data_IF_041989164689
#
_entry.id   IF_041989164689
#
_cell.length_a   1.000
_cell.length_b   1.000
_cell.length_c   1.000
_cell.angle_alpha   90.00
_cell.angle_beta   90.00
_cell.angle_gamma   90.00
#
_symmetry.space_group_name_H-M   'P 1'
#
loop_
_entity.id
_entity.type
_entity.pdbx_description
1 polymer ?
#
# COMPACT_ATOMS: atom_id res chain seq x y z
N UNK A 1 -11.81 -19.11 18.49
CA UNK A 1 -12.19 -18.05 17.72
C UNK A 1 -13.03 -17.86 19.06
N UNK A 2 -12.83 -16.48 19.64
CA UNK A 2 -13.65 -16.22 21.32
C UNK A 2 -14.10 -14.91 20.72
N UNK A 3 -15.28 -14.24 20.56
CA UNK A 3 -15.91 -13.06 20.16
C UNK A 3 -16.17 -12.18 21.68
N UNK A 4 -15.22 -11.83 21.39
CA UNK A 4 -15.33 -10.53 22.94
C UNK A 4 -16.27 -9.20 22.58
N UNK A 5 -16.97 -8.79 22.65
CA UNK A 5 -17.76 -7.43 22.93
C UNK A 5 -17.36 -6.96 23.41
N UNK A 6 -16.53 -5.82 22.70
CA UNK A 6 -16.40 -4.68 23.92
C UNK A 6 -17.11 -3.71 24.29
N UNK A 7 -18.26 -3.34 25.43
CA UNK A 7 -19.14 -2.21 25.17
C UNK A 7 -18.37 -0.70 24.86
N UNK A 8 -18.75 -0.13 24.21
CA UNK A 8 -18.58 1.17 23.71
C UNK A 8 -19.59 2.23 24.81
N UNK A 9 -19.09 2.17 25.88
CA UNK A 9 -19.84 3.16 26.83
C UNK A 9 -20.87 4.57 26.52
N UNK A 10 -20.36 5.06 25.82
CA UNK A 10 -21.02 6.21 24.91
C UNK A 10 -21.98 5.89 24.00
N UNK A 11 -22.02 5.12 23.15
CA UNK A 11 -22.42 4.66 21.72
C UNK A 11 -23.57 2.95 21.64
N UNK A 12 -23.10 2.18 22.99
CA UNK A 12 -23.81 1.00 23.29
C UNK A 12 -23.49 0.32 22.08
N UNK A 13 -23.10 0.57 20.74
CA UNK A 13 -22.66 -0.49 19.80
C UNK A 13 -21.49 -1.35 20.76
N UNK A 14 -21.62 -3.27 19.74
CA UNK A 14 -21.00 -4.29 20.63
C UNK A 14 -19.97 -4.56 18.81
N UNK A 15 -19.06 -3.84 18.84
CA UNK A 15 -18.06 -3.93 17.52
C UNK A 15 -17.61 -5.26 18.13
N UNK A 16 -17.67 -6.42 17.53
CA UNK A 16 -16.94 -7.53 17.39
C UNK A 16 -15.62 -7.40 17.15
N UNK A 17 -14.64 -7.70 17.86
CA UNK A 17 -12.90 -7.67 17.14
C UNK A 17 -12.94 -9.15 17.60
N UNK A 18 -12.47 -9.51 16.50
CA UNK A 18 -11.42 -10.66 15.98
C UNK A 18 -10.23 -10.94 17.16
N UNK A 19 -10.34 -11.41 18.12
CA UNK A 19 -8.75 -11.08 19.30
C UNK A 19 -8.32 -12.38 18.98
N UNK A 20 -7.47 -12.64 19.07
CA UNK A 20 -6.40 -14.12 19.70
C UNK A 20 -5.68 -13.68 20.31
N UNK A 21 -4.88 -15.02 21.37
CA UNK A 21 -4.33 -14.89 22.46
C UNK A 21 -2.70 -14.78 21.94
N UNK A 22 -2.25 -14.68 20.56
CA UNK A 22 -1.21 -14.23 19.87
C UNK A 22 -1.41 -13.92 18.77
N UNK A 23 -1.96 -13.50 18.32
CA UNK A 23 -2.61 -12.63 17.27
C UNK A 23 -1.14 -11.65 17.05
N UNK A 24 -0.42 -10.97 17.87
CA UNK A 24 0.72 -10.14 17.64
C UNK A 24 1.68 -10.93 17.47
N UNK A 25 1.82 -12.28 17.56
CA UNK A 25 2.83 -12.94 17.45
C UNK A 25 3.01 -13.32 15.47
N UNK A 26 1.76 -13.64 15.00
CA UNK A 26 0.81 -13.57 13.49
C UNK A 26 1.29 -12.51 12.96
N UNK A 27 0.93 -11.21 13.58
CA UNK A 27 1.29 -9.94 12.92
C UNK A 27 2.42 -9.58 12.44
N UNK A 28 3.50 -10.06 13.64
CA UNK A 28 5.04 -9.75 13.77
C UNK A 28 5.70 -10.28 12.28
N UNK A 29 5.11 -11.74 12.17
CA UNK A 29 5.67 -12.90 11.63
C UNK A 29 5.22 -12.12 9.96
N UNK A 30 4.04 -11.90 9.58
CA UNK A 30 3.74 -11.38 8.41
C UNK A 30 4.67 -10.14 8.62
N UNK A 31 5.00 -9.29 9.29
CA UNK A 31 5.47 -7.79 9.03
C UNK A 31 7.02 -8.05 8.60
N UNK A 32 7.53 -9.29 9.19
CA UNK A 32 8.87 -9.67 8.99
C UNK A 32 9.10 -10.52 7.47
N UNK A 33 7.71 -11.29 7.06
CA UNK A 33 7.76 -11.56 5.30
C UNK A 33 7.40 -10.42 4.66
N UNK A 34 6.47 -9.72 5.07
CA UNK A 34 6.60 -8.35 3.84
C UNK A 34 7.46 -7.77 3.60
N UNK A 35 8.29 -7.38 5.03
CA UNK A 35 9.77 -6.48 4.89
C UNK A 35 10.48 -7.03 4.32
N UNK A 36 10.79 -8.07 4.25
CA UNK A 36 11.72 -9.53 3.62
C UNK A 36 11.71 -8.84 2.11
N UNK A 37 10.68 -9.07 1.78
CA UNK A 37 9.79 -9.27 0.24
C UNK A 37 9.92 -7.55 -0.18
N UNK A 38 9.52 -6.60 0.40
CA UNK A 38 9.76 -5.17 0.01
C UNK A 38 11.50 -5.07 0.28
N UNK A 39 12.68 -5.44 0.92
CA UNK A 39 13.89 -5.27 1.18
C UNK A 39 14.55 -6.15 -0.50
N UNK A 40 14.00 -7.33 -0.70
CA UNK A 40 14.40 -7.85 -1.85
C UNK A 40 14.01 -6.99 -3.30
N UNK A 41 12.87 -6.63 -3.52
CA UNK A 41 12.44 -6.05 -4.18
C UNK A 41 13.49 -4.25 -4.22
N UNK A 42 13.52 -3.97 -3.36
CA UNK A 42 14.32 -2.73 -3.24
C UNK A 42 15.99 -3.24 -3.64
N UNK A 43 16.49 -4.08 -3.26
CA UNK A 43 17.95 -4.42 -3.80
C UNK A 43 18.07 -4.68 -5.39
N UNK A 44 16.71 -5.74 -5.77
CA UNK A 44 16.55 -5.34 -6.90
C UNK A 44 16.90 -4.21 -7.89
N UNK A 45 15.79 -3.46 -7.93
CA UNK A 45 15.67 -2.01 -8.09
C UNK A 45 16.58 -1.37 -7.87
N UNK A 46 17.50 -1.26 -6.92
CA UNK A 46 18.89 -0.33 -7.13
C UNK A 46 19.58 -1.38 -8.00
N UNK A 47 19.82 -2.67 -8.25
CA UNK A 47 20.98 -2.97 -9.37
C UNK A 47 20.46 -2.53 -10.44
N UNK A 48 18.96 -2.41 -10.98
CA UNK A 48 18.61 -2.20 -12.18
C UNK A 48 18.47 -0.63 -12.31
N UNK A 49 19.09 -0.02 -12.09
CA UNK A 49 18.99 1.74 -12.00
C UNK A 49 20.39 1.85 -12.24
N UNK A 50 21.21 1.25 -12.60
CA UNK A 50 22.82 1.10 -13.23
C UNK A 50 22.54 0.98 -14.97
N UNK A 51 21.42 -0.02 -15.15
CA UNK A 51 21.48 -0.28 -16.50
C UNK A 51 20.68 0.43 -17.50
N UNK A 52 21.02 1.13 -18.25
CA UNK A 52 20.60 2.45 -19.51
C UNK A 52 19.70 2.51 -19.73
N UNK A 53 18.75 3.76 -20.05
CA UNK A 53 17.80 4.14 -20.74
C UNK A 53 17.14 2.83 -21.77
N UNK A 54 16.85 1.90 -21.62
CA UNK A 54 16.13 1.29 -22.12
C UNK A 54 14.85 0.64 -21.08
N UNK A 55 15.90 0.87 -20.10
CA UNK A 55 14.51 0.60 -19.06
C UNK A 55 13.67 2.01 -18.26
N UNK A 56 13.44 2.77 -18.85
CA UNK A 56 12.54 3.35 -18.07
C UNK A 56 11.38 3.17 -17.54
N UNK A 57 11.11 1.98 -18.03
CA UNK A 57 10.34 0.85 -16.78
C UNK A 57 10.16 0.76 -15.52
N UNK A 58 11.75 0.53 -15.52
CA UNK A 58 12.27 0.07 -14.24
C UNK A 58 12.49 1.11 -12.86
N UNK A 59 11.93 2.62 -13.56
CA UNK A 59 11.74 3.93 -12.58
C UNK A 59 10.67 3.89 -12.22
N UNK A 60 9.31 3.20 -13.11
CA UNK A 60 8.16 3.31 -12.52
C UNK A 60 8.20 2.41 -11.32
N UNK A 61 8.45 1.39 -11.72
CA UNK A 61 8.82 0.07 -10.78
C UNK A 61 9.21 0.90 -9.11
N UNK A 62 10.66 1.34 -8.80
CA UNK A 62 11.14 1.65 -7.77
C UNK A 62 10.54 3.24 -7.54
N UNK A 63 9.28 4.10 -8.18
CA UNK A 63 8.91 4.65 -7.08
C UNK A 63 7.33 4.37 -6.95
N UNK A 64 6.96 3.08 -7.32
CA UNK A 64 5.42 2.61 -6.86
C UNK A 64 6.14 1.50 -5.59
N UNK A 65 7.36 0.98 -5.60
CA UNK A 65 8.16 0.39 -3.90
C UNK A 65 8.25 1.94 -3.44
N UNK A 66 8.42 2.67 -3.65
CA UNK A 66 8.71 4.08 -2.57
C UNK A 66 7.60 4.38 -2.00
N UNK A 67 6.46 4.83 -3.13
CA UNK A 67 5.30 4.70 -2.49
C UNK A 67 4.45 4.13 -1.61
N UNK A 68 5.02 2.47 -1.73
CA UNK A 68 4.73 1.47 -0.81
C UNK A 68 5.14 1.90 0.61
N UNK A 69 6.18 1.86 0.62
CA UNK A 69 7.27 1.95 1.60
C UNK A 69 6.75 3.25 2.63
N UNK A 70 6.22 4.44 1.74
CA UNK A 70 5.76 5.73 2.44
C UNK A 70 4.23 5.20 3.08
N UNK A 71 3.65 4.63 2.52
CA UNK A 71 2.18 3.91 3.24
C UNK A 71 1.96 3.18 4.17
N UNK A 72 2.90 1.93 3.85
CA UNK A 72 3.49 1.82 5.54
C UNK A 72 4.38 2.45 6.27
N UNK A 73 5.08 2.96 6.32
CA UNK A 73 5.53 4.22 7.86
C UNK A 73 4.53 4.86 7.93
N UNK A 74 3.67 5.29 7.20
CA UNK A 74 2.56 6.20 7.60
C UNK A 74 1.31 5.07 7.79
N UNK A 75 0.65 4.31 7.75
CA UNK A 75 -0.17 3.15 8.23
C UNK A 75 0.46 2.85 9.68
N UNK A 76 1.85 2.93 10.07
CA UNK A 76 1.73 3.12 11.87
C UNK A 76 1.57 3.62 12.56
N UNK A 77 1.47 4.59 12.34
CA UNK A 77 1.24 5.60 13.30
C UNK A 77 -0.44 6.01 13.38
N UNK A 78 -1.04 5.63 12.32
CA UNK A 78 -2.33 5.69 12.29
C UNK A 78 -2.83 4.86 12.98
N UNK A 79 -3.05 3.53 13.23
CA UNK A 79 -2.64 2.32 13.90
C UNK A 79 -2.49 2.90 15.40
N UNK A 80 -1.69 3.48 16.09
CA UNK A 80 -1.35 3.95 17.10
C UNK A 80 -1.81 5.06 17.50
N UNK A 81 -2.48 5.92 16.36
CA UNK A 81 -3.32 7.31 16.75
C UNK A 81 -4.84 6.63 17.47
N UNK A 82 -5.31 5.72 16.22
CA UNK A 82 -6.65 5.26 16.52
C UNK A 82 -6.92 4.12 17.29
N UNK A 83 -6.12 4.15 17.95
CA UNK A 83 -6.35 3.20 19.29
C UNK A 83 -6.84 3.24 20.15
N UNK A 84 -7.04 5.01 20.57
CA UNK A 84 -7.31 5.97 21.86
C UNK A 84 -8.68 6.53 21.58
N UNK A 85 -9.55 6.65 20.54
CA UNK A 85 -10.68 7.37 20.06
C UNK A 85 -11.99 6.86 19.77
N UNK A 86 -11.78 5.86 19.03
CA UNK A 86 -13.01 5.47 18.12
C UNK A 86 -12.87 3.92 17.13
N UNK A 87 -13.16 3.20 17.61
CA UNK A 87 -13.20 1.79 16.14
C UNK A 87 -13.66 2.14 15.02
N UNK A 88 -14.90 2.81 15.17
CA UNK A 88 -15.30 3.59 13.62
C UNK A 88 -14.76 4.17 12.79
N UNK A 89 -14.10 5.65 13.68
CA UNK A 89 -13.23 6.50 12.75
C UNK A 89 -11.71 5.79 12.37
N UNK A 90 -11.56 4.28 13.40
CA UNK A 90 -10.11 3.78 12.85
C UNK A 90 -10.46 2.74 11.06
N UNK A 91 -11.78 2.43 11.02
CA UNK A 91 -11.94 1.62 10.13
C UNK A 91 -12.43 2.47 9.15
N UNK A 92 -12.92 3.51 8.92
CA UNK A 92 -12.73 4.76 7.66
C UNK A 92 -11.65 5.31 7.24
N UNK A 93 -11.02 5.58 8.92
CA UNK A 93 -9.51 6.00 8.19
C UNK A 93 -8.44 5.28 7.44
N UNK A 94 -8.72 3.27 7.69
CA UNK A 94 -8.12 2.76 7.13
C UNK A 94 -8.20 2.16 6.04
N UNK A 95 -9.84 2.17 5.60
CA UNK A 95 -10.77 1.76 4.10
C UNK A 95 -9.92 3.21 3.22
N UNK A 96 -10.21 4.25 3.90
CA UNK A 96 -9.48 5.57 2.77
C UNK A 96 -8.31 5.57 2.35
N UNK A 97 -7.41 4.97 3.26
CA UNK A 97 -5.97 5.18 3.47
C UNK A 97 -5.77 4.10 2.38
N UNK A 98 -6.08 2.62 2.42
CA UNK A 98 -6.22 1.50 1.52
C UNK A 98 -6.68 1.80 0.15
N UNK A 99 -7.67 2.74 -0.19
CA UNK A 99 -8.06 3.03 -1.19
C UNK A 99 -7.58 4.11 -1.76
N UNK A 100 -7.18 4.97 -1.18
CA UNK A 100 -6.26 5.81 -2.07
C UNK A 100 -4.81 5.13 -2.22
N UNK A 101 -4.50 4.47 -1.38
CA UNK A 101 -2.82 3.71 -1.44
C UNK A 101 -3.07 3.39 -3.24
N UNK A 102 -4.31 2.25 -3.19
CA UNK A 102 -4.29 1.28 -4.12
C UNK A 102 -4.47 2.33 -5.59
N UNK A 103 -5.59 3.61 -5.56
CA UNK A 103 -5.25 4.12 -6.73
C UNK A 103 -3.95 5.11 -7.58
N UNK A 104 -3.24 5.51 -6.09
CA UNK A 104 -2.32 5.96 -6.24
C UNK A 104 -1.60 4.90 -7.18
N UNK A 105 -1.01 3.60 -6.73
CA UNK A 105 0.17 3.01 -7.46
C UNK A 105 -0.40 2.59 -8.83
N UNK A 106 -2.18 1.97 -8.89
CA UNK A 106 -2.13 1.72 -10.27
C UNK A 106 -2.22 2.74 -11.09
N UNK A 107 -2.32 4.35 -10.81
CA UNK A 107 -2.47 5.45 -11.67
C UNK A 107 -1.05 5.93 -12.27
N UNK A 108 0.13 5.69 -10.96
CA UNK A 108 1.67 5.77 -11.13
C UNK A 108 2.03 4.66 -12.40
N UNK A 109 1.33 3.37 -12.70
CA UNK A 109 1.90 2.20 -13.41
C UNK A 109 1.49 2.13 -14.64
N UNK A 110 -0.14 3.02 -14.56
CA UNK A 110 -0.86 2.59 -15.92
C UNK A 110 -0.40 4.03 -17.04
N UNK A 111 -0.53 5.05 -16.10
CA UNK A 111 0.11 6.72 -17.19
C UNK A 111 1.20 6.52 -18.26
N UNK A 112 2.78 5.78 -17.70
CA UNK A 112 3.61 5.98 -18.75
C UNK A 112 3.14 4.97 -19.88
N UNK A 113 2.33 3.55 -19.76
CA UNK A 113 1.98 2.84 -20.78
C UNK A 113 0.87 3.94 -21.42
N UNK A 114 -0.20 4.15 -21.19
CA UNK A 114 -1.08 5.36 -21.77
C UNK A 114 -0.49 6.28 -22.66
N UNK A 115 0.68 6.81 -22.16
CA UNK A 115 1.57 7.78 -22.68
C UNK A 115 1.94 7.41 -23.86
N UNK A 116 2.80 6.38 -23.49
CA UNK A 116 3.85 5.32 -24.72
C UNK A 116 2.77 5.15 -25.93
N UNK A 117 1.61 4.64 -25.42
CA UNK A 117 0.57 4.14 -26.60
C UNK A 117 0.42 5.31 -27.26
N UNK A 118 -0.19 6.53 -26.74
CA UNK A 118 -0.56 7.50 -27.62
C UNK A 118 0.74 8.52 -28.09
N UNK A 119 1.56 8.47 -27.53
CA UNK A 119 2.47 9.02 -28.75
C UNK A 119 3.16 7.81 -30.19
N UNK A 120 2.70 6.83 -29.73
CA UNK A 120 2.97 5.70 -30.97
C UNK A 120 1.96 6.32 -31.89
N UNK A 121 0.95 6.22 -31.54
CA UNK A 121 -0.56 6.32 -32.25
C UNK A 121 -0.29 7.63 -32.81
N UNK A 122 0.25 8.95 -32.63
CA UNK A 122 0.37 10.36 -32.76
C UNK A 122 1.52 10.45 -34.08
N UNK A 123 2.54 9.52 -34.09
CA UNK A 123 3.42 9.23 -35.05
C UNK A 123 2.90 8.30 -36.22
N UNK A 124 2.25 7.42 -36.17
CA UNK A 124 1.56 6.81 -37.30
C UNK A 124 0.29 7.28 -37.91
N UNK A 125 -0.32 8.27 -37.08
CA UNK A 125 -0.99 9.34 -38.26
C UNK A 125 -0.65 10.45 -39.07
N UNK A 126 0.63 10.88 -38.81
CA UNK A 126 1.68 12.13 -39.65
C UNK A 126 2.09 11.06 -40.56
N UNK A 127 2.25 9.85 -40.66
CA UNK A 127 3.20 8.90 -41.99
C UNK A 127 2.42 8.68 -42.90
N UNK A 128 0.76 8.77 -42.76
CA UNK A 128 -0.45 8.39 -43.61
C UNK A 128 -0.56 9.58 -44.28
#
# INVERSE_FOLDING_TARGET
WIMTAELNFETGSSVGMCTFEHAWIWMMAAAIVLGTATAMTGVIAWKTKDVDAAYAESAWIMTAISTQLQVVIVSLPCLLLLNGQSSNARYIGLVMAAFSSSMSISTLVMIPKFWAFFLQNNNNNNNN
#
